data_IF_449294711532
#
_entry.id   IF_449294711532
#
_cell.length_a   1.000
_cell.length_b   1.000
_cell.length_c   1.000
_cell.angle_alpha   90.00
_cell.angle_beta   90.00
_cell.angle_gamma   90.00
#
_symmetry.space_group_name_H-M   'P 1'
#
loop_
_entity.id
_entity.type
_entity.pdbx_description
1 polymer ?
#
# COMPACT_ATOMS: atom_id res chain seq x y z
N UNK A 1 2.83 3.45 30.96
CA UNK A 1 2.09 2.88 30.31
C UNK A 1 0.89 3.33 29.69
N UNK A 2 0.22 3.55 28.53
CA UNK A 2 -0.90 3.93 28.67
C UNK A 2 -1.65 2.70 28.26
N UNK A 3 -2.96 2.53 29.07
CA UNK A 3 -3.67 1.13 29.43
C UNK A 3 -4.12 1.55 27.70
N UNK A 4 -4.50 0.89 26.61
CA UNK A 4 -5.47 1.30 25.05
C UNK A 4 -6.94 0.54 25.71
N UNK A 5 -7.79 1.58 25.96
CA UNK A 5 -8.71 0.95 26.18
C UNK A 5 -9.40 0.17 24.60
N UNK A 6 -9.71 -1.25 24.32
CA UNK A 6 -9.87 -2.71 23.36
C UNK A 6 -11.14 -1.85 22.73
N UNK A 7 -10.73 -1.37 21.28
CA UNK A 7 -11.58 -1.11 19.91
C UNK A 7 -13.02 -1.69 19.78
N UNK A 8 -14.47 -1.52 20.47
CA UNK A 8 -14.93 -2.52 19.94
C UNK A 8 -15.36 -2.79 18.29
N UNK A 9 -14.32 -1.97 17.40
CA UNK A 9 -14.14 -2.53 16.15
C UNK A 9 -12.77 -3.08 15.87
N UNK A 10 -13.43 -4.45 15.09
CA UNK A 10 -11.37 -5.22 15.11
C UNK A 10 -11.55 -4.92 13.50
N UNK A 11 -10.42 -4.43 13.15
CA UNK A 11 -10.12 -3.62 11.96
C UNK A 11 -9.07 -5.02 11.47
N UNK A 12 -9.03 -6.19 12.07
CA UNK A 12 -8.06 -7.14 11.51
C UNK A 12 -8.76 -8.42 11.89
N UNK A 13 -10.21 -8.71 11.60
CA UNK A 13 -10.54 -9.75 11.98
C UNK A 13 -9.89 -11.34 11.01
N UNK A 14 -9.87 -12.29 11.81
CA UNK A 14 -9.49 -13.73 11.42
C UNK A 14 -10.13 -14.21 9.90
N UNK A 15 -11.53 -13.87 9.39
CA UNK A 15 -11.85 -14.17 8.26
C UNK A 15 -11.31 -13.27 6.71
N UNK A 16 -10.77 -12.19 7.02
CA UNK A 16 -10.32 -11.55 6.61
C UNK A 16 -8.87 -11.06 6.00
N UNK A 17 -7.83 -11.74 6.99
CA UNK A 17 -6.55 -11.28 7.62
C UNK A 17 -5.77 -11.57 5.88
N UNK A 18 -5.65 -12.94 5.32
CA UNK A 18 -5.26 -13.22 4.35
C UNK A 18 -5.20 -12.44 3.21
N UNK A 19 -6.43 -11.78 2.86
CA UNK A 19 -7.15 -10.53 1.67
C UNK A 19 -6.23 -9.39 2.14
N UNK A 20 -6.57 -9.21 3.64
CA UNK A 20 -5.58 -7.83 3.85
C UNK A 20 -4.41 -8.05 4.13
N UNK A 21 -3.20 -9.13 4.11
CA UNK A 21 -2.25 -9.48 4.28
C UNK A 21 -1.89 -9.40 2.88
N UNK A 22 -2.60 -9.83 1.70
CA UNK A 22 -2.34 -9.70 0.59
C UNK A 22 -2.43 -8.08 -0.08
N UNK A 23 -3.28 -7.29 0.23
CA UNK A 23 -3.45 -6.16 -0.53
C UNK A 23 -2.64 -5.32 0.36
N UNK A 24 -2.32 -5.62 1.63
CA UNK A 24 -1.09 -4.56 2.30
C UNK A 24 0.32 -5.10 1.75
N UNK A 25 0.75 -6.12 1.22
CA UNK A 25 1.81 -6.34 1.15
C UNK A 25 2.17 -5.70 -0.54
N UNK A 26 1.44 -5.74 -1.56
CA UNK A 26 1.49 -4.89 -2.69
C UNK A 26 1.04 -3.16 -2.63
N UNK A 27 0.64 -2.89 -1.82
CA UNK A 27 0.26 -1.92 -1.27
C UNK A 27 1.43 -0.67 -0.57
N UNK A 28 1.98 -1.84 0.32
CA UNK A 28 3.39 -0.82 0.87
C UNK A 28 4.43 -1.07 -0.01
N UNK A 29 5.02 -2.00 -1.24
CA UNK A 29 5.63 -1.86 -1.78
C UNK A 29 5.66 -1.16 -2.82
N UNK A 30 4.59 -0.90 -3.53
CA UNK A 30 3.95 -0.20 -4.79
C UNK A 30 3.66 1.15 -4.64
N UNK A 31 2.79 1.63 -3.04
CA UNK A 31 2.21 2.75 -3.26
C UNK A 31 2.74 3.55 -2.44
N UNK A 32 2.91 2.93 -1.05
CA UNK A 32 3.32 3.63 0.33
C UNK A 32 4.68 3.97 0.20
N UNK A 33 5.57 2.93 -0.39
CA UNK A 33 7.17 2.82 -0.70
C UNK A 33 7.48 3.41 -2.38
N UNK A 34 6.07 3.39 -3.03
CA UNK A 34 6.09 3.42 -4.63
C UNK A 34 6.72 4.97 -4.35
N UNK A 35 5.78 5.79 -3.65
CA UNK A 35 6.01 7.04 -4.13
C UNK A 35 7.68 7.78 -3.52
N UNK A 36 7.93 7.51 -2.42
CA UNK A 36 9.59 7.83 -1.74
C UNK A 36 10.25 7.28 -3.26
N UNK A 37 10.20 5.95 -3.66
CA UNK A 37 10.80 5.58 -4.71
C UNK A 37 10.78 6.59 -5.89
N UNK A 38 10.16 6.68 -6.22
CA UNK A 38 9.79 8.81 -7.58
C UNK A 38 10.34 9.12 -6.49
N UNK A 39 10.71 9.99 -5.61
CA UNK A 39 11.08 11.09 -4.89
C UNK A 39 12.24 11.01 -4.68
N UNK A 40 13.05 10.06 -4.22
CA UNK A 40 14.49 9.62 -4.67
C UNK A 40 15.45 9.13 -5.32
N UNK A 41 14.63 9.22 -6.83
CA UNK A 41 14.92 8.62 -7.37
C UNK A 41 16.02 9.35 -7.96
N UNK A 42 17.74 8.83 -8.08
CA UNK A 42 18.40 9.95 -8.70
C UNK A 42 19.03 10.00 -10.35
N UNK A 43 18.22 8.75 -11.28
CA UNK A 43 18.22 8.66 -12.45
C UNK A 43 16.76 9.10 -13.07
N UNK A 44 16.53 9.20 -13.89
CA UNK A 44 14.93 9.29 -15.01
C UNK A 44 14.66 8.18 -15.19
N UNK A 45 15.37 7.29 -15.58
CA UNK A 45 15.46 5.49 -15.80
C UNK A 45 14.47 5.33 -14.42
N UNK A 46 15.02 5.02 -13.06
CA UNK A 46 14.50 4.84 -11.82
C UNK A 46 13.20 5.27 -11.72
N UNK A 47 13.07 6.58 -11.95
CA UNK A 47 11.88 7.56 -12.18
C UNK A 47 11.09 6.84 -12.50
N UNK A 48 11.28 6.71 -13.86
CA UNK A 48 9.79 6.15 -14.76
C UNK A 48 9.71 4.84 -14.47
N UNK A 49 10.24 3.83 -14.14
CA UNK A 49 10.26 2.97 -13.71
C UNK A 49 9.20 2.61 -12.55
N UNK A 50 9.88 3.59 -11.46
CA UNK A 50 8.93 3.59 -9.97
C UNK A 50 7.60 4.27 -10.16
N UNK A 51 7.56 5.19 -11.09
CA UNK A 51 6.32 6.15 -11.38
C UNK A 51 5.44 5.29 -12.23
N UNK A 52 5.54 4.41 -13.21
CA UNK A 52 5.09 3.66 -13.66
C UNK A 52 4.24 2.73 -12.87
N UNK A 53 5.25 1.99 -11.92
CA UNK A 53 4.57 0.48 -11.13
C UNK A 53 3.53 1.28 -10.14
N UNK A 54 3.82 2.49 -10.19
CA UNK A 54 3.06 3.60 -8.51
C UNK A 54 2.11 3.47 -9.47
N UNK A 55 2.00 4.11 -10.64
CA UNK A 55 0.54 4.23 -11.27
C UNK A 55 -0.58 3.13 -11.69
N UNK A 56 0.53 2.35 -12.12
CA UNK A 56 -0.09 1.13 -12.29
C UNK A 56 -0.96 0.23 -11.05
N UNK A 57 -0.49 0.56 -9.99
CA UNK A 57 -1.20 -0.10 -8.74
C UNK A 57 -2.31 0.80 -8.24
N UNK A 58 -2.52 1.91 -8.25
CA UNK A 58 -3.38 3.24 -8.58
C UNK A 58 -4.45 2.66 -8.90
N UNK A 59 -4.15 2.48 -10.43
CA UNK A 59 -5.34 1.84 -11.66
C UNK A 59 -5.65 0.54 -10.98
N UNK A 60 -4.79 0.01 -10.19
CA UNK A 60 -5.58 -1.61 -9.41
C UNK A 60 -6.40 -1.37 -8.39
N UNK A 61 -6.19 -0.20 -7.93
CA UNK A 61 -6.88 0.72 -6.44
C UNK A 61 -8.05 1.14 -7.31
N UNK A 62 -7.90 1.70 -8.56
CA UNK A 62 -9.51 2.49 -8.66
C UNK A 62 -10.45 0.64 -9.09
N UNK A 63 -9.85 -0.18 -9.94
CA UNK A 63 -10.30 -1.07 -10.21
C UNK A 63 -11.21 -1.79 -8.74
N UNK A 64 -10.79 -1.77 -8.08
CA UNK A 64 -11.27 -2.54 -6.57
C UNK A 64 -12.43 -1.72 -5.95
N UNK A 65 -12.54 -0.47 -5.80
CA UNK A 65 -12.81 0.90 -4.78
C UNK A 65 -14.39 1.13 -5.92
N UNK A 66 -14.01 1.44 -7.30
CA UNK A 66 -15.03 1.16 -8.27
C UNK A 66 -16.46 0.62 -8.40
#
# INVERSE_FOLDING_TARGET
MRNSVPSKIDLYPTKFREDINEINEWIYNDINNGVYKCGLSTTQDEYDQSVNKLFQSLDRVEEILS
#
